data_IF_587829637256
#
_entry.id   IF_587829637256
#
_cell.length_a   1.000
_cell.length_b   1.000
_cell.length_c   1.000
_cell.angle_alpha   90.00
_cell.angle_beta   90.00
_cell.angle_gamma   90.00
#
_symmetry.space_group_name_H-M   'P 1'
#
loop_
_entity.id
_entity.type
_entity.pdbx_description
1 polymer ?
#
# COMPACT_ATOMS: atom_id res chain seq x y z
N UNK A 1 -2.87 19.05 -26.40
CA UNK A 1 -2.16 18.66 -25.98
C UNK A 1 -2.36 17.13 -25.89
N UNK A 2 -1.06 16.66 -26.29
CA UNK A 2 -0.96 15.18 -26.33
C UNK A 2 -0.34 14.70 -25.15
N UNK A 3 -1.27 13.93 -24.55
CA UNK A 3 -1.37 13.37 -23.18
C UNK A 3 -1.25 12.15 -23.14
N UNK A 4 -0.11 11.30 -22.75
CA UNK A 4 0.39 9.76 -22.57
C UNK A 4 0.15 8.96 -21.44
N UNK A 5 -0.94 8.20 -21.16
CA UNK A 5 -0.84 7.40 -19.84
C UNK A 5 -0.72 6.03 -19.84
N UNK A 6 0.61 5.68 -18.96
CA UNK A 6 1.15 4.20 -19.00
C UNK A 6 0.56 3.38 -18.04
N UNK A 7 -0.28 2.57 -18.19
CA UNK A 7 -0.66 1.79 -17.32
C UNK A 7 -2.37 1.76 -17.00
N UNK A 8 -3.05 0.81 -17.63
CA UNK A 8 -4.53 0.95 -17.39
C UNK A 8 -4.99 0.26 -16.06
N UNK A 9 -4.07 0.37 -14.98
CA UNK A 9 -4.78 0.47 -13.79
C UNK A 9 -5.63 1.42 -12.81
N UNK A 10 -6.15 1.51 -11.63
CA UNK A 10 -6.75 2.66 -10.97
C UNK A 10 -6.60 3.53 -11.09
N UNK A 11 -4.84 4.14 -10.89
CA UNK A 11 -3.95 5.20 -11.03
C UNK A 11 -4.18 6.03 -12.55
N UNK A 12 -3.65 5.02 -13.54
CA UNK A 12 -3.69 5.49 -14.84
C UNK A 12 -5.21 5.52 -15.35
N UNK A 13 -6.37 4.49 -14.97
CA UNK A 13 -7.55 5.17 -15.20
C UNK A 13 -8.20 6.37 -14.53
N UNK A 14 -7.88 6.60 -13.88
CA UNK A 14 -8.25 7.97 -13.50
C UNK A 14 -7.38 9.33 -13.66
N UNK A 15 -6.09 8.93 -13.99
CA UNK A 15 -5.01 9.67 -14.45
C UNK A 15 -5.62 10.25 -15.62
N UNK A 16 -6.29 9.32 -16.94
CA UNK A 16 -6.55 9.30 -18.17
C UNK A 16 -7.97 10.26 -17.99
N UNK A 17 -9.03 9.62 -17.41
CA UNK A 17 -10.22 10.51 -16.90
C UNK A 17 -10.00 12.01 -16.49
N UNK A 18 -9.32 12.54 -15.72
CA UNK A 18 -9.20 13.96 -15.02
C UNK A 18 -7.90 14.35 -15.76
N UNK A 19 -6.98 13.80 -17.05
CA UNK A 19 -6.42 14.86 -18.10
C UNK A 19 -7.25 15.01 -19.25
N UNK A 20 -8.27 14.18 -19.17
CA UNK A 20 -9.21 14.54 -20.32
C UNK A 20 -10.45 14.80 -20.54
N UNK A 21 -10.39 16.16 -18.97
CA UNK A 21 -11.75 17.31 -18.98
C UNK A 21 -11.48 18.05 -19.51
N UNK A 22 -9.93 18.39 -19.66
CA UNK A 22 -10.31 19.26 -20.91
C UNK A 22 -10.57 18.80 -22.29
N UNK A 23 -11.13 19.38 -22.90
CA UNK A 23 -11.52 18.74 -24.54
C UNK A 23 -10.85 18.89 -25.26
N UNK A 24 -10.00 20.01 -25.13
CA UNK A 24 -8.69 20.17 -26.25
C UNK A 24 -7.46 19.50 -25.74
N UNK A 25 -7.46 18.57 -24.89
CA UNK A 25 -6.42 17.46 -25.06
C UNK A 25 -6.77 16.14 -25.33
N UNK A 26 -5.96 15.65 -26.27
CA UNK A 26 -6.17 14.61 -26.72
C UNK A 26 -5.14 13.17 -25.87
N UNK A 27 -5.93 12.30 -25.40
CA UNK A 27 -5.70 11.56 -24.01
C UNK A 27 -5.26 10.35 -24.61
N UNK A 28 -4.00 9.81 -24.82
CA UNK A 28 -3.89 7.78 -24.57
C UNK A 28 -3.97 7.48 -23.62
N UNK A 29 -4.43 6.03 -23.19
CA UNK A 29 -4.19 5.21 -22.58
C UNK A 29 -3.35 4.17 -22.84
N UNK A 30 -2.70 3.78 -22.74
CA UNK A 30 -1.64 2.70 -23.30
C UNK A 30 -1.88 1.27 -21.85
N UNK A 31 -2.03 0.35 -22.19
CA UNK A 31 -1.69 -1.37 -21.62
C UNK A 31 -1.56 -2.18 -22.05
N UNK A 32 -0.78 -2.58 -21.42
CA UNK A 32 0.26 -4.03 -22.21
C UNK A 32 -0.70 -5.15 -21.91
N UNK A 33 -2.03 -5.20 -21.40
CA UNK A 33 -2.22 -6.21 -21.07
C UNK A 33 -3.87 -6.55 -21.93
N UNK A 34 -4.51 -7.32 -22.18
CA UNK A 34 -5.60 -7.16 -23.45
C UNK A 34 -7.15 -6.31 -22.84
N UNK A 35 -6.71 -6.19 -21.34
CA UNK A 35 -8.08 -5.56 -20.25
C UNK A 35 -7.00 -5.05 -19.65
N UNK A 36 -8.13 -3.27 -18.96
CA UNK A 36 -7.79 -2.49 -17.86
C UNK A 36 -8.47 -2.94 -16.52
N UNK A 37 -7.94 -2.49 -15.56
CA UNK A 37 -8.29 -2.52 -14.22
C UNK A 37 -8.12 -4.44 -13.52
N UNK A 38 -6.67 -5.45 -14.14
CA UNK A 38 -7.02 -6.71 -13.61
C UNK A 38 -6.36 -6.86 -12.48
N UNK A 39 -5.69 -5.95 -11.82
CA UNK A 39 -5.59 -5.69 -10.19
C UNK A 39 -6.28 -5.39 -9.81
N UNK A 40 -7.26 -4.33 -9.93
CA UNK A 40 -8.69 -4.23 -8.84
C UNK A 40 -9.63 -4.93 -9.36
N UNK A 41 -9.81 -6.12 -10.29
CA UNK A 41 -10.42 -6.99 -10.25
C UNK A 41 -10.47 -7.82 -9.49
N UNK A 42 -9.24 -8.40 -8.83
CA UNK A 42 -8.93 -9.22 -7.91
C UNK A 42 -8.84 -9.06 -5.95
N UNK A 43 -9.10 -7.30 -6.07
CA UNK A 43 -8.89 -6.89 -5.14
C UNK A 43 -10.23 -7.45 -3.92
N UNK A 44 -10.24 -7.12 -2.37
CA UNK A 44 -11.18 -7.31 -1.72
C UNK A 44 -12.22 -9.45 -1.94
N UNK A 45 -10.85 -9.45 -2.52
CA UNK A 45 -11.43 -11.29 -2.69
C UNK A 45 -12.42 -11.10 -4.10
N UNK A 46 -12.34 -10.39 -5.14
CA UNK A 46 -13.20 -9.84 -6.35
C UNK A 46 -14.12 -8.67 -6.12
N UNK A 47 -14.64 -8.10 -4.72
CA UNK A 47 -15.62 -7.45 -4.46
C UNK A 47 -14.97 -5.96 -4.79
N UNK A 48 -13.75 -5.92 -4.47
CA UNK A 48 -13.36 -4.46 -4.63
C UNK A 48 -13.40 -3.83 -3.41
N UNK A 49 -12.82 -3.07 -2.26
CA UNK A 49 -12.70 -2.75 -1.33
C UNK A 49 -11.82 -1.43 -1.79
N UNK A 50 -13.42 -0.18 -1.95
CA UNK A 50 -12.88 0.54 -2.82
C UNK A 50 -11.72 1.82 -2.43
N UNK A 51 -12.37 2.01 -1.07
CA UNK A 51 -11.58 3.10 -0.15
C UNK A 51 -11.92 3.23 1.36
N UNK A 52 -11.68 3.75 2.11
CA UNK A 52 -12.38 4.23 3.79
C UNK A 52 -13.17 5.14 4.21
N UNK A 53 -14.27 5.48 4.59
CA UNK A 53 -15.06 6.20 5.43
C UNK A 53 -14.18 6.70 6.61
N UNK A 54 -12.69 6.07 7.06
CA UNK A 54 -11.80 7.15 7.88
C UNK A 54 -11.74 8.91 7.23
N UNK A 55 -11.15 9.46 8.23
CA UNK A 55 -10.61 10.87 7.91
C UNK A 55 -9.48 10.92 7.29
N UNK A 56 -8.54 11.70 6.71
CA UNK A 56 -7.42 11.57 5.64
C UNK A 56 -5.97 11.36 6.99
N UNK A 57 -6.47 12.02 7.83
CA UNK A 57 -5.60 12.08 9.08
C UNK A 57 -5.10 10.46 9.59
N UNK A 58 -6.39 9.85 8.94
CA UNK A 58 -6.14 8.22 9.62
C UNK A 58 -5.35 7.81 8.01
N UNK A 59 -5.85 7.86 6.92
CA UNK A 59 -5.19 7.38 5.73
C UNK A 59 -3.94 7.75 5.86
N UNK A 60 -3.39 8.92 6.30
CA UNK A 60 -1.70 9.16 6.57
C UNK A 60 -1.41 8.06 7.75
N UNK A 61 -2.00 7.92 8.75
CA UNK A 61 -1.22 7.12 9.96
C UNK A 61 -1.81 5.67 9.28
N UNK A 62 -2.04 5.00 8.71
CA UNK A 62 -2.62 3.73 7.81
C UNK A 62 -1.24 3.56 6.78
N UNK A 63 -0.68 4.61 6.62
CA UNK A 63 0.64 4.46 5.60
C UNK A 63 2.07 4.34 6.52
N UNK A 64 2.76 3.28 6.28
CA UNK A 64 4.03 2.83 7.31
C UNK A 64 5.05 3.54 6.97
N UNK A 65 5.43 4.23 5.86
CA UNK A 65 6.30 4.49 4.70
C UNK A 65 6.12 6.00 4.68
N UNK A 66 6.16 6.79 3.62
CA UNK A 66 6.00 8.45 3.14
C UNK A 66 4.27 8.97 3.04
N UNK A 67 3.50 8.46 4.26
CA UNK A 67 2.59 8.79 4.25
C UNK A 67 1.96 10.38 4.30
N UNK A 68 3.26 11.48 4.60
CA UNK A 68 3.18 12.62 4.67
C UNK A 68 3.04 12.84 3.40
N UNK A 69 3.80 12.15 2.21
CA UNK A 69 3.87 13.16 1.42
C UNK A 69 2.35 12.79 0.16
N UNK A 70 1.59 11.77 0.77
CA UNK A 70 0.13 11.96 0.16
C UNK A 70 -0.79 12.75 0.82
N UNK A 71 -0.47 13.36 1.46
CA UNK A 71 -1.87 15.03 1.98
C UNK A 71 -2.13 15.84 0.95
N UNK A 72 -1.13 16.38 -0.28
CA UNK A 72 -1.51 16.99 -1.02
C UNK A 72 -2.28 16.68 -1.95
N UNK A 73 -2.17 15.31 -2.14
CA UNK A 73 -2.77 14.35 -3.33
C UNK A 73 -4.45 14.09 -2.46
N UNK A 74 -4.52 13.72 -1.44
CA UNK A 74 -5.73 13.21 -0.42
C UNK A 74 -6.66 15.06 -0.25
N UNK A 75 -6.11 15.85 -0.07
CA UNK A 75 -6.75 17.18 -0.05
C UNK A 75 -7.16 17.71 -1.11
N UNK A 76 -6.64 17.40 -2.31
CA UNK A 76 -7.79 17.40 -3.64
C UNK A 76 -8.38 16.49 -4.06
N UNK A 77 -8.10 15.10 -4.17
CA UNK A 77 -9.01 13.98 -3.99
C UNK A 77 -9.28 13.06 -3.25
N UNK A 78 -9.90 13.28 -2.26
CA UNK A 78 -10.27 12.43 -0.89
C UNK A 78 -10.78 11.03 -1.46
N UNK A 79 -11.51 10.40 -0.36
CA UNK A 79 -12.76 9.22 -0.82
C UNK A 79 -13.75 9.24 -0.54
N UNK A 80 -14.44 10.66 -0.32
CA UNK A 80 -15.37 11.38 -0.27
C UNK A 80 -15.47 11.38 -2.37
N UNK A 81 -14.31 12.20 -2.82
CA UNK A 81 -14.31 12.55 -4.28
C UNK A 81 -14.29 10.76 -4.94
N UNK A 82 -14.01 9.75 -4.44
CA UNK A 82 -14.11 8.55 -5.13
C UNK A 82 -15.41 7.54 -5.02
N UNK A 83 -16.03 8.49 -3.94
CA UNK A 83 -17.33 7.72 -4.02
C UNK A 83 -18.90 8.01 -4.72
N UNK A 84 -18.03 9.89 -4.43
CA UNK A 84 -19.38 10.49 -5.42
C UNK A 84 -18.95 10.53 -6.75
N UNK A 85 -18.28 10.11 -7.19
CA UNK A 85 -17.42 9.56 -8.78
C UNK A 85 -18.11 8.67 -8.91
N UNK A 86 -18.59 7.44 -8.29
CA UNK A 86 -19.14 5.87 -8.71
C UNK A 86 -20.30 6.66 -8.71
N UNK A 87 -20.99 7.20 -7.45
CA UNK A 87 -22.39 7.57 -7.21
C UNK A 87 -22.55 8.20 -9.24
N UNK A 88 -22.21 9.03 -9.41
CA UNK A 88 -22.16 9.81 -10.95
C UNK A 88 -21.83 8.86 -11.90
N UNK A 89 -21.42 7.78 -11.55
CA UNK A 89 -21.45 6.55 -13.00
C UNK A 89 -22.46 5.85 -12.40
N UNK A 90 -23.38 5.57 -11.41
CA UNK A 90 -24.85 5.40 -11.06
C UNK A 90 -24.10 3.93 -10.24
N UNK A 91 -23.54 4.30 -9.87
CA UNK A 91 -23.24 2.59 -8.97
C UNK A 91 -22.76 3.23 -7.33
N UNK A 92 -24.03 2.73 -6.67
CA UNK A 92 -24.02 2.57 -5.18
C UNK A 92 -23.32 2.20 -4.52
N UNK A 93 -22.45 2.99 -2.91
CA UNK A 93 -21.75 2.12 -2.59
C UNK A 93 -22.47 2.15 -1.11
N UNK A 94 -21.61 0.82 -0.33
CA UNK A 94 -21.99 0.69 1.26
C UNK A 94 -20.91 0.36 2.24
N UNK A 95 -21.00 0.45 3.42
CA UNK A 95 -19.98 1.00 4.41
C UNK A 95 -20.24 -0.63 5.34
N UNK A 96 -18.53 -0.80 5.68
CA UNK A 96 -18.72 -2.63 6.14
C UNK A 96 -17.71 -2.49 7.62
N UNK A 97 -17.92 -3.18 8.56
CA UNK A 97 -17.07 -3.31 9.43
C UNK A 97 -15.55 -2.93 8.71
N UNK A 98 -14.93 -2.06 10.05
CA UNK A 98 -13.71 -1.34 9.41
C UNK A 98 -13.89 -0.52 8.70
N UNK A 99 -14.88 0.21 8.56
CA UNK A 99 -14.46 1.51 8.00
C UNK A 99 -14.62 1.66 6.21
N UNK A 100 -14.75 -0.01 5.78
CA UNK A 100 -14.47 -0.32 4.74
C UNK A 100 -15.12 -0.05 3.25
N UNK A 101 -15.39 0.71 2.21
CA UNK A 101 -16.21 1.15 1.59
C UNK A 101 -16.43 -0.42 0.41
N UNK A 102 -17.44 -0.99 -0.18
CA UNK A 102 -17.83 -1.68 -1.33
C UNK A 102 -18.50 -1.11 -2.09
N UNK A 103 -18.60 -1.79 -3.23
CA UNK A 103 -19.77 -1.84 -4.09
C UNK A 103 -21.24 -2.12 -3.48
N UNK A 104 -22.47 -1.56 -3.58
CA UNK A 104 -23.97 -2.29 -3.28
C UNK A 104 -23.54 -3.83 -3.61
N UNK A 105 -23.12 -4.02 -4.98
CA UNK A 105 -23.40 -5.13 -5.96
C UNK A 105 -22.35 -6.15 -5.37
N UNK A 106 -21.51 -5.63 -4.65
CA UNK A 106 -20.37 -7.24 -4.30
C UNK A 106 -19.82 -7.77 -5.21
N UNK A 107 -19.61 -6.38 -6.51
CA UNK A 107 -19.05 -7.21 -7.85
C UNK A 107 -17.60 -5.97 -7.78
N UNK A 108 -16.54 -6.30 -7.80
CA UNK A 108 -15.27 -5.32 -8.62
C UNK A 108 -15.65 -4.92 -10.12
N UNK A 109 -16.27 -5.99 -10.81
CA UNK A 109 -16.48 -5.45 -12.49
C UNK A 109 -17.28 -4.66 -11.94
N UNK A 110 -18.51 -4.25 -11.42
CA UNK A 110 -18.94 -2.90 -11.74
C UNK A 110 -18.20 -1.38 -11.25
N UNK A 111 -18.06 -1.33 -10.35
CA UNK A 111 -16.37 -0.38 -10.61
C UNK A 111 -15.62 -0.62 -11.27
N UNK A 112 -14.81 -1.64 -11.88
CA UNK A 112 -14.12 -1.15 -13.40
C UNK A 112 -15.34 -0.43 -14.56
N UNK A 113 -16.64 -0.97 -14.71
CA UNK A 113 -17.48 -0.28 -15.89
C UNK A 113 -17.59 1.08 -15.52
N UNK A 114 -17.53 1.74 -14.57
CA UNK A 114 -17.38 3.22 -13.95
C UNK A 114 -16.56 3.78 -14.82
N UNK A 115 -15.31 3.59 -14.69
CA UNK A 115 -14.23 3.54 -15.25
C UNK A 115 -13.78 3.70 -16.45
N UNK A 116 -14.68 2.73 -17.14
CA UNK A 116 -14.49 2.29 -18.28
C UNK A 116 -15.48 3.00 -19.55
N UNK A 117 -16.29 3.63 -18.38
CA UNK A 117 -17.62 4.06 -19.07
C UNK A 117 -17.21 5.38 -19.26
N UNK A 118 -16.50 6.11 -18.03
CA UNK A 118 -16.14 7.80 -18.34
C UNK A 118 -15.04 7.86 -19.09
N UNK A 119 -14.17 7.12 -19.54
CA UNK A 119 -12.72 6.76 -20.43
C UNK A 119 -13.68 7.18 -22.04
N UNK A 120 -14.69 6.46 -22.03
CA UNK A 120 -15.46 6.02 -23.65
C UNK A 120 -16.11 7.84 -23.46
N UNK A 121 -17.23 8.07 -22.45
CA UNK A 121 -17.31 9.33 -22.36
C UNK A 121 -16.89 10.49 -22.99
N UNK A 122 -15.94 10.31 -22.65
CA UNK A 122 -14.21 11.56 -22.20
C UNK A 122 -13.71 11.46 -23.88
N UNK A 123 -13.67 10.28 -24.63
CA UNK A 123 -13.40 10.13 -25.54
C UNK A 123 -11.58 9.84 -25.73
N UNK A 124 -11.08 8.79 -24.68
CA UNK A 124 -9.87 8.86 -24.36
C UNK A 124 -10.09 7.52 -25.14
N UNK A 125 -8.18 7.62 -26.03
CA UNK A 125 -7.80 6.33 -26.82
C UNK A 125 -7.15 5.77 -26.01
N UNK A 126 -7.27 4.00 -26.09
CA UNK A 126 -7.39 3.20 -25.43
C UNK A 126 -5.83 2.22 -26.43
N UNK A 127 -5.39 2.25 -26.14
CA UNK A 127 -4.05 0.89 -27.08
C UNK A 127 -3.78 -0.10 -25.57
N UNK A 128 -4.26 -1.07 -26.04
CA UNK A 128 -4.16 -2.56 -25.53
C UNK A 128 -3.21 -3.43 -26.21
N UNK A 129 -2.86 -4.67 -25.61
CA UNK A 129 -1.63 -5.09 -25.97
C UNK A 129 -0.57 -4.59 -26.42
N UNK A 130 0.02 -3.59 -25.73
CA UNK A 130 0.79 -2.53 -26.21
C UNK A 130 1.91 -2.09 -24.81
N UNK A 131 2.54 -2.78 -24.97
CA UNK A 131 4.16 -2.43 -23.88
C UNK A 131 5.11 -1.42 -24.42
N UNK A 132 4.85 -0.24 -23.62
CA UNK A 132 5.87 0.86 -23.98
C UNK A 132 7.15 0.21 -22.89
N UNK A 133 8.10 0.69 -23.88
CA UNK A 133 9.78 0.06 -23.92
C UNK A 133 10.38 1.74 -22.66
N UNK A 134 9.92 2.61 -23.48
CA UNK A 134 11.05 3.99 -23.38
C UNK A 134 10.24 4.83 -22.77
N UNK A 135 10.52 5.68 -22.59
CA UNK A 135 10.22 7.41 -22.38
C UNK A 135 11.11 8.33 -22.93
N UNK A 136 10.86 8.85 -24.55
CA UNK A 136 11.43 9.55 -24.94
C UNK A 136 11.71 11.25 -24.62
N UNK A 137 13.23 11.73 -24.33
CA UNK A 137 13.22 12.80 -23.64
C UNK A 137 14.44 13.67 -24.34
N UNK A 138 14.09 15.07 -24.56
CA UNK A 138 15.32 16.14 -24.53
C UNK A 138 15.52 16.70 -23.72
N UNK A 139 17.42 17.06 -24.21
CA UNK A 139 17.92 17.68 -23.35
C UNK A 139 17.29 19.68 -22.85
N UNK A 140 17.06 19.58 -22.08
CA UNK A 140 16.77 21.37 -21.84
C UNK A 140 17.98 22.22 -21.83
N UNK A 141 18.30 22.68 -23.20
CA UNK A 141 19.30 23.61 -23.31
C UNK A 141 19.13 24.81 -22.12
N UNK A 142 19.78 25.04 -21.16
CA UNK A 142 20.18 25.65 -19.78
C UNK A 142 21.28 26.82 -20.47
N UNK A 143 20.79 27.42 -22.16
CA UNK A 143 21.65 28.46 -22.60
C UNK A 143 20.99 29.25 -22.05
N UNK A 144 21.16 30.55 -21.78
CA UNK A 144 21.49 31.90 -21.55
C UNK A 144 20.22 32.63 -20.89
N UNK A 145 19.86 32.64 -20.17
CA UNK A 145 18.78 34.47 -19.33
C UNK A 145 20.69 35.02 -18.42
N UNK A 146 21.96 34.71 -18.83
CA UNK A 146 22.73 35.41 -18.07
C UNK A 146 23.16 36.72 -19.43
N UNK A 147 22.79 36.78 -20.37
CA UNK A 147 22.95 37.65 -21.28
C UNK A 147 22.63 39.13 -21.65
N UNK A 148 21.67 39.87 -20.52
CA UNK A 148 21.31 40.75 -20.75
C UNK A 148 21.30 41.49 -19.65
N UNK A 149 22.62 42.17 -18.75
CA UNK A 149 22.94 42.89 -17.65
C UNK A 149 24.36 43.17 -18.19
N UNK A 150 25.17 42.90 -19.11
CA UNK A 150 27.16 43.94 -18.73
C UNK A 150 26.69 44.58 -19.89
N UNK A 151 25.82 45.94 -19.85
CA UNK A 151 26.14 47.14 -20.84
C UNK A 151 25.58 47.73 -19.70
N UNK A 152 26.37 49.08 -18.70
CA UNK A 152 26.08 49.95 -17.88
C UNK A 152 26.16 49.78 -16.71
N UNK A 153 27.40 49.53 -16.01
CA UNK A 153 27.74 49.94 -14.81
C UNK A 153 29.14 50.63 -14.60
N UNK A 154 29.03 52.12 -14.83
CA UNK A 154 29.91 52.97 -14.98
C UNK A 154 29.20 53.93 -14.56
N UNK A 155 29.20 54.46 -13.52
CA UNK A 155 28.76 55.78 -12.44
C UNK A 155 27.58 55.40 -11.53
N UNK A 156 27.50 55.31 -10.69
CA UNK A 156 27.21 55.59 -8.76
C UNK A 156 27.74 54.89 -8.30
N UNK A 157 28.84 55.13 -7.50
CA UNK A 157 28.85 55.31 -6.06
C UNK A 157 28.47 56.74 -5.55
N UNK A 158 27.70 56.43 -4.53
CA UNK A 158 27.53 57.59 -3.38
C UNK A 158 26.07 57.30 -3.24
N UNK A 159 25.62 56.63 -2.16
CA UNK A 159 24.93 56.89 -1.14
C UNK A 159 24.20 55.67 -0.56
N UNK A 160 25.09 55.01 0.82
CA UNK A 160 25.24 54.03 1.87
C UNK A 160 24.07 54.81 2.67
N UNK A 161 23.28 54.43 3.35
CA UNK A 161 22.71 54.34 4.80
C UNK A 161 21.02 54.31 4.78
N UNK A 162 20.84 53.26 5.72
CA UNK A 162 19.40 53.65 6.24
C UNK A 162 18.19 53.43 5.33
N UNK A 163 17.65 51.77 5.07
CA UNK A 163 16.37 51.70 5.57
C UNK A 163 15.96 50.36 5.70
N UNK A 164 16.15 49.56 6.88
CA UNK A 164 15.92 48.14 7.23
C UNK A 164 14.07 47.67 6.57
N UNK A 165 14.40 46.19 6.49
CA UNK A 165 13.35 45.53 6.86
C UNK A 165 11.55 46.30 5.24
N UNK A 166 12.02 44.95 5.04
CA UNK A 166 11.08 44.07 4.29
C UNK A 166 11.31 43.43 2.91
N UNK A 167 11.67 42.89 2.71
CA UNK A 167 11.98 41.91 1.53
C UNK A 167 11.74 40.67 1.46
N UNK A 168 10.11 40.75 1.12
CA UNK A 168 9.74 39.07 0.68
C UNK A 168 10.59 38.51 -0.34
N UNK A 169 11.29 37.45 0.38
CA UNK A 169 12.01 36.46 -1.11
C UNK A 169 11.27 35.70 -1.40
N UNK A 170 10.59 36.34 -2.59
CA UNK A 170 10.33 35.46 -4.25
C UNK A 170 11.31 34.68 -4.37
N UNK A 171 11.65 33.44 -3.74
CA UNK A 171 12.82 32.63 -4.30
C UNK A 171 12.49 32.51 -6.11
N UNK A 172 12.91 32.73 -7.02
CA UNK A 172 13.20 32.76 -8.34
C UNK A 172 13.75 30.81 -8.28
N UNK A 173 12.92 30.13 -7.87
CA UNK A 173 13.35 28.56 -8.20
C UNK A 173 13.89 28.21 -9.49
N UNK A 174 15.17 28.33 -9.69
CA UNK A 174 15.38 27.95 -11.57
C UNK A 174 14.99 26.13 -11.30
N UNK A 175 14.40 26.09 -12.16
CA UNK A 175 14.03 24.89 -12.61
C UNK A 175 15.58 23.81 -12.86
N UNK A 176 15.64 23.15 -12.70
CA UNK A 176 17.10 22.52 -12.31
C UNK A 176 16.99 21.31 -13.03
N UNK A 177 15.79 20.77 -13.42
CA UNK A 177 15.82 19.38 -14.75
C UNK A 177 16.18 19.96 -15.97
N UNK A 178 17.27 18.73 -16.26
CA UNK A 178 17.84 18.57 -17.58
C UNK A 178 16.92 17.99 -18.58
N UNK A 179 15.91 17.60 -18.25
CA UNK A 179 15.30 16.49 -19.29
C UNK A 179 14.01 16.87 -19.63
N UNK A 180 13.47 17.20 -20.62
CA UNK A 180 11.76 17.14 -21.30
C UNK A 180 11.24 16.20 -21.88
N UNK A 181 9.86 15.67 -21.26
CA UNK A 181 9.13 14.45 -21.89
C UNK A 181 8.84 15.05 -24.10
N UNK A 182 9.47 14.13 -24.66
CA UNK A 182 8.47 14.52 -26.15
C UNK A 182 8.32 13.55 -26.17
N UNK A 183 8.07 12.22 -25.90
CA UNK A 183 6.85 11.08 -26.40
C UNK A 183 7.17 9.38 -25.26
N UNK A 184 7.22 8.46 -26.43
CA UNK A 184 7.27 7.34 -26.02
C UNK A 184 7.80 6.42 -27.14
N UNK A 185 8.39 5.25 -26.85
CA UNK A 185 8.32 4.36 -27.45
C UNK A 185 8.11 2.85 -27.21
N UNK A 186 7.03 2.34 -28.24
CA UNK A 186 6.19 0.89 -27.91
C UNK A 186 7.49 0.05 -28.36
N UNK A 187 6.81 -1.75 -28.28
CA UNK A 187 7.63 -2.52 -29.37
C UNK A 187 7.27 -2.03 -30.50
N UNK A 188 6.22 -1.24 -31.21
CA UNK A 188 6.16 -1.42 -33.14
C UNK A 188 6.21 0.36 -33.46
N UNK A 189 6.38 0.95 -32.50
CA UNK A 189 6.59 2.62 -33.43
C UNK A 189 6.93 3.67 -31.76
N UNK A 190 7.19 4.97 -32.02
CA UNK A 190 7.60 6.00 -31.52
C UNK A 190 6.12 7.16 -31.76
N UNK A 191 5.84 7.22 -30.49
CA UNK A 191 4.34 8.09 -30.31
C UNK A 191 4.34 9.52 -29.28
N UNK A 192 4.81 10.87 -30.24
CA UNK A 192 5.39 12.24 -29.52
C UNK A 192 4.11 12.01 -29.03
N UNK A 193 4.54 13.04 -27.53
CA UNK A 193 3.39 13.30 -26.45
C UNK A 193 3.91 14.77 -25.65
N UNK A 194 2.80 15.40 -25.09
CA UNK A 194 3.86 16.72 -24.75
C UNK A 194 3.77 16.36 -23.37
N UNK A 195 3.33 15.60 -22.63
CA UNK A 195 3.36 15.12 -21.29
C UNK A 195 3.24 13.64 -21.17
N UNK A 196 3.59 12.96 -20.41
CA UNK A 196 3.83 11.25 -19.96
C UNK A 196 3.12 11.33 -18.68
N UNK A 197 2.42 10.33 -18.43
CA UNK A 197 1.70 9.84 -16.82
C UNK A 197 2.07 8.65 -16.79
N UNK A 198 3.84 8.10 -15.97
CA UNK A 198 3.84 6.92 -15.79
C UNK A 198 3.13 6.04 -14.19
N UNK A 199 2.51 5.37 -14.67
CA UNK A 199 1.02 4.81 -13.54
C UNK A 199 1.02 3.15 -13.69
N UNK A 200 2.35 2.40 -14.08
CA UNK A 200 2.27 0.95 -14.38
C UNK A 200 2.38 0.35 -13.13
N UNK A 201 1.78 0.91 -12.02
CA UNK A 201 1.73 -0.16 -10.85
C UNK A 201 3.17 -0.59 -10.00
N UNK A 202 3.26 -1.50 -9.26
CA UNK A 202 4.40 -1.91 -8.68
C UNK A 202 4.90 -3.79 -9.44
N UNK A 203 5.13 -4.50 -8.30
CA UNK A 203 5.73 -5.53 -9.06
C UNK A 203 4.94 -6.78 -8.20
N UNK A 204 4.18 -6.33 -7.65
CA UNK A 204 2.97 -7.58 -6.69
C UNK A 204 1.93 -8.39 -7.84
N UNK A 205 1.37 -9.39 -7.61
CA UNK A 205 0.35 -9.97 -8.24
C UNK A 205 0.78 -9.68 -10.05
N UNK A 206 2.53 -10.42 -10.73
CA UNK A 206 3.01 -9.80 -11.65
C UNK A 206 1.58 -10.66 -13.15
N UNK A 207 1.09 -11.99 -12.67
CA UNK A 207 -0.20 -11.97 -14.05
C UNK A 207 -0.84 -10.87 -14.43
N UNK A 208 -1.21 -9.81 -13.75
CA UNK A 208 -2.11 -8.96 -13.52
C UNK A 208 -1.28 -7.68 -14.34
N UNK A 209 -0.31 -7.64 -14.46
CA UNK A 209 0.44 -6.81 -15.60
C UNK A 209 1.61 -6.07 -14.33
N UNK A 210 1.40 -6.28 -13.05
CA UNK A 210 2.62 -5.11 -12.41
C UNK A 210 3.96 -6.29 -12.36
N UNK A 211 4.67 -6.09 -13.44
CA UNK A 211 6.00 -6.89 -13.55
C UNK A 211 6.74 -5.92 -13.38
N UNK A 212 6.85 -4.60 -12.95
CA UNK A 212 7.84 -3.56 -12.39
C UNK A 212 9.10 -3.50 -13.93
N UNK A 213 8.10 -3.18 -14.84
CA UNK A 213 8.56 -2.54 -16.11
C UNK A 213 8.91 -0.93 -16.17
N UNK A 214 7.59 -0.28 -15.27
CA UNK A 214 7.93 1.17 -14.88
C UNK A 214 8.76 1.34 -14.37
N UNK A 215 9.26 0.47 -13.35
CA UNK A 215 10.98 0.84 -12.47
C UNK A 215 11.98 0.76 -13.46
N UNK A 216 12.30 -0.04 -14.52
CA UNK A 216 13.54 0.58 -15.18
C UNK A 216 13.21 1.75 -16.48
N UNK A 217 11.82 1.94 -16.14
CA UNK A 217 11.68 3.02 -17.59
C UNK A 217 12.29 4.18 -16.38
N UNK A 218 11.74 4.59 -15.07
CA UNK A 218 11.76 5.21 -14.33
C UNK A 218 13.55 5.87 -14.36
N UNK A 219 14.14 4.71 -13.57
CA UNK A 219 15.90 4.41 -13.49
C UNK A 219 16.57 4.99 -14.72
N UNK A 220 16.19 4.32 -16.40
CA UNK A 220 16.66 5.00 -17.49
C UNK A 220 16.73 6.31 -17.26
N UNK A 221 15.62 7.19 -16.51
CA UNK A 221 15.61 8.49 -16.50
C UNK A 221 16.65 9.19 -14.97
N UNK A 222 17.08 9.10 -14.71
CA UNK A 222 17.74 8.96 -13.53
C UNK A 222 16.88 8.92 -12.29
N UNK A 223 15.91 8.64 -11.89
CA UNK A 223 15.29 8.07 -10.84
C UNK A 223 15.59 7.06 -10.03
N UNK A 224 15.70 7.64 -8.69
CA UNK A 224 16.40 6.13 -7.48
C UNK A 224 14.94 5.56 -7.64
N UNK A 225 14.93 4.19 -7.17
CA UNK A 225 14.31 3.48 -6.28
C UNK A 225 14.60 2.98 -4.92
N UNK A 226 13.60 3.22 -4.28
CA UNK A 226 13.52 2.21 -3.05
C UNK A 226 13.61 1.04 -2.93
N UNK A 227 14.46 0.54 -2.25
CA UNK A 227 14.32 -1.35 -2.10
C UNK A 227 13.10 -2.25 -2.28
N UNK A 228 12.67 -2.79 -3.56
CA UNK A 228 11.58 -3.40 -3.69
C UNK A 228 11.44 -4.42 -3.22
N UNK A 229 10.42 -4.52 -2.14
CA UNK A 229 10.26 -5.67 -1.19
C UNK A 229 8.43 -5.99 -0.79
N UNK A 230 8.14 -7.34 -0.96
CA UNK A 230 6.50 -7.78 -0.70
C UNK A 230 6.41 -6.86 0.58
N UNK A 231 4.90 -5.90 0.58
CA UNK A 231 3.98 -5.78 1.59
C UNK A 231 3.07 -6.23 2.04
N UNK A 232 2.05 -6.61 3.09
CA UNK A 232 0.67 -7.10 3.21
C UNK A 232 0.82 -8.41 2.17
N UNK A 233 1.72 -9.43 3.48
CA UNK A 233 2.05 -10.54 2.61
C UNK A 233 2.22 -11.61 3.77
N UNK A 234 1.68 -13.01 3.51
CA UNK A 234 1.90 -13.87 4.22
C UNK A 234 2.82 -14.07 5.20
N UNK A 235 3.01 -14.56 6.78
CA UNK A 235 4.43 -14.99 6.74
C UNK A 235 4.26 -16.59 7.17
N UNK A 236 5.89 -17.01 6.97
CA UNK A 236 6.24 -18.39 6.95
C UNK A 236 6.64 -18.64 8.67
N UNK A 237 6.55 -19.46 8.84
CA UNK A 237 6.82 -20.05 10.20
C UNK A 237 7.76 -21.03 10.65
N UNK A 238 8.66 -21.30 11.51
CA UNK A 238 9.92 -22.20 11.69
C UNK A 238 8.50 -23.41 12.34
N UNK A 239 7.87 -23.15 13.19
CA UNK A 239 6.69 -24.50 13.48
C UNK A 239 5.78 -24.72 12.22
N UNK A 240 6.08 -24.64 11.24
CA UNK A 240 5.21 -25.12 9.93
C UNK A 240 4.41 -26.58 9.73
N UNK A 241 4.84 -27.50 11.34
CA UNK A 241 3.87 -28.60 11.08
C UNK A 241 2.68 -28.33 11.83
N UNK A 242 2.78 -27.62 13.06
CA UNK A 242 1.93 -27.10 13.99
C UNK A 242 1.02 -26.44 13.21
N UNK A 243 1.59 -25.08 11.79
CA UNK A 243 0.96 -24.45 11.14
C UNK A 243 -0.14 -25.05 10.41
N UNK A 244 0.52 -25.92 9.91
CA UNK A 244 -0.78 -26.80 8.82
C UNK A 244 -1.48 -27.54 9.65
N UNK A 245 -1.24 -28.36 10.28
CA UNK A 245 -2.20 -28.95 11.92
C UNK A 245 -3.68 -27.94 12.03
N UNK A 246 -3.26 -26.66 11.49
CA UNK A 246 -4.39 -25.74 12.64
C UNK A 246 -4.88 -24.85 10.69
N UNK A 247 -4.07 -25.11 9.48
CA UNK A 247 -4.43 -24.94 8.50
C UNK A 247 -6.14 -24.56 8.25
N UNK A 248 -6.61 -23.16 8.10
CA UNK A 248 -7.72 -22.77 7.71
C UNK A 248 -8.37 -22.55 8.93
N UNK A 249 -7.73 -22.56 10.22
CA UNK A 249 -8.39 -22.07 11.26
C UNK A 249 -7.84 -20.51 11.22
N UNK A 250 -9.32 -19.51 11.10
CA UNK A 250 -9.63 -18.02 11.28
C UNK A 250 -9.87 -18.18 12.98
N UNK A 251 -8.73 -16.84 13.06
CA UNK A 251 -9.19 -16.33 14.57
C UNK A 251 -9.68 -14.46 14.64
N UNK A 252 -11.04 -14.34 14.94
CA UNK A 252 -11.07 -13.19 15.12
C UNK A 252 -11.05 -12.01 15.67
N UNK A 253 -11.08 -12.74 17.00
CA UNK A 253 -10.48 -11.56 18.35
C UNK A 253 -9.35 -11.62 18.71
N UNK A 254 -8.05 -11.77 18.50
CA UNK A 254 -7.22 -12.33 19.03
C UNK A 254 -5.85 -10.63 19.50
N UNK A 255 -5.18 -10.63 19.93
CA UNK A 255 -4.04 -9.76 19.31
C UNK A 255 -2.93 -10.24 19.40
N UNK A 256 -1.89 -9.78 18.70
CA UNK A 256 -0.81 -9.62 18.30
C UNK A 256 0.33 -9.16 18.71
N UNK A 257 1.86 -9.87 19.14
CA UNK A 257 2.87 -8.56 19.01
C UNK A 257 3.88 -9.41 17.97
N UNK A 258 4.37 -8.70 17.26
CA UNK A 258 5.85 -9.04 16.69
C UNK A 258 7.32 -8.43 17.17
N UNK A 259 7.63 -9.41 17.86
CA UNK A 259 9.20 -8.64 19.01
C UNK A 259 10.02 -9.19 18.01
N UNK A 260 11.09 -8.32 18.23
CA UNK A 260 12.90 -8.73 17.70
C UNK A 260 13.17 -9.08 19.62
N UNK A 261 13.70 -10.38 20.00
CA UNK A 261 13.78 -10.98 20.97
C UNK A 261 14.97 -10.76 21.38
N UNK A 262 16.15 -10.27 20.61
CA UNK A 262 17.56 -9.70 20.83
C UNK A 262 17.77 -8.39 21.25
N UNK A 263 16.98 -7.66 20.78
CA UNK A 263 16.42 -5.81 21.61
C UNK A 263 15.67 -5.95 22.52
N UNK A 264 14.81 -7.10 22.66
CA UNK A 264 13.40 -7.19 23.61
C UNK A 264 12.25 -5.63 23.30
N UNK A 265 12.21 -5.63 21.84
CA UNK A 265 11.33 -4.49 20.79
C UNK A 265 10.27 -4.89 20.46
N UNK A 266 9.36 -3.94 20.67
CA UNK A 266 8.12 -4.35 19.47
C UNK A 266 8.25 -3.75 18.43
N UNK A 267 7.99 -4.47 17.70
CA UNK A 267 8.04 -4.23 15.94
C UNK A 267 6.55 -3.74 15.69
N UNK A 268 5.84 -4.47 15.99
CA UNK A 268 4.27 -4.29 15.76
C UNK A 268 3.26 -4.75 16.76
N UNK A 269 2.43 -4.28 17.07
CA UNK A 269 1.13 -4.81 17.93
C UNK A 269 0.10 -4.52 17.34
N UNK A 270 -1.14 -5.01 17.03
CA UNK A 270 -2.75 -5.21 16.54
C UNK A 270 -3.25 -6.32 17.38
N UNK A 271 -4.36 -5.94 16.87
CA UNK A 271 -6.12 -6.69 17.32
C UNK A 271 -6.98 -6.67 16.42
N UNK A 272 -6.89 -7.91 16.42
CA UNK A 272 -8.51 -8.21 15.15
C UNK A 272 -8.16 -9.76 14.89
N UNK A 273 -8.30 -9.86 12.92
CA UNK A 273 -8.60 -11.40 12.60
C UNK A 273 -7.33 -11.74 11.63
N UNK A 274 -6.59 -13.13 12.42
CA UNK A 274 -5.62 -14.09 11.88
C UNK A 274 -6.37 -15.26 11.28
N UNK A 275 -5.35 -15.82 10.65
CA UNK A 275 -5.40 -17.39 10.32
C UNK A 275 -4.22 -17.98 10.27
N UNK A 276 -4.32 -19.73 10.42
CA UNK A 276 -3.44 -20.23 10.28
C UNK A 276 -3.40 -20.90 8.28
N UNK A 277 -2.24 -21.01 7.87
CA UNK A 277 -1.55 -21.40 6.60
C UNK A 277 -1.12 -22.96 6.72
N UNK A 278 -0.78 -23.85 5.90
CA UNK A 278 -0.16 -24.99 5.46
C UNK A 278 1.56 -24.41 5.45
N UNK A 279 1.71 -22.70 5.59
CA UNK A 279 3.20 -22.71 5.63
C UNK A 279 3.31 -21.51 6.57
N UNK A 280 2.33 -21.46 7.55
CA UNK A 280 2.42 -20.48 8.04
C UNK A 280 1.13 -19.94 9.03
N UNK A 281 1.34 -18.44 8.79
CA UNK A 281 0.14 -17.52 9.26
C UNK A 281 -0.03 -16.35 8.09
N UNK A 282 -1.32 -15.90 8.38
CA UNK A 282 -1.97 -14.43 7.45
C UNK A 282 -3.42 -14.48 7.86
N UNK A 283 -4.09 -13.49 7.53
CA UNK A 283 -5.08 -12.63 7.47
C UNK A 283 -4.90 -10.90 7.87
N UNK A 284 -5.77 -10.09 8.25
CA UNK A 284 -5.38 -8.65 8.27
C UNK A 284 -4.30 -8.10 9.03
N UNK A 285 -4.25 -8.88 10.53
CA UNK A 285 -3.32 -8.03 10.99
C UNK A 285 -1.86 -8.35 11.13
N UNK A 286 -1.43 -9.54 10.44
CA UNK A 286 -0.46 -10.41 9.71
C UNK A 286 0.07 -9.58 8.82
N UNK A 287 -0.69 -9.43 7.99
CA UNK A 287 -0.19 -8.81 6.53
C UNK A 287 -0.20 -7.50 7.22
N UNK A 288 -0.41 -6.91 7.91
CA UNK A 288 -0.20 -5.45 8.41
C UNK A 288 1.07 -5.37 8.69
N UNK A 289 1.33 -6.57 10.15
CA UNK A 289 2.55 -6.42 10.75
C UNK A 289 3.87 -6.89 9.31
N UNK A 290 3.54 -7.29 8.61
CA UNK A 290 4.38 -8.16 7.63
C UNK A 290 5.14 -6.36 6.79
N UNK A 291 4.43 -5.70 6.81
CA UNK A 291 4.25 -4.26 6.18
C UNK A 291 5.92 -3.68 7.29
N UNK A 292 5.36 -3.57 8.16
CA UNK A 292 6.76 -3.49 9.60
C UNK A 292 7.99 -4.38 9.45
N UNK A 293 7.80 -5.57 9.39
CA UNK A 293 8.63 -6.27 8.89
C UNK A 293 10.05 -6.13 8.04
N UNK A 294 9.13 -5.96 6.63
CA UNK A 294 9.78 -6.28 5.41
C UNK A 294 10.37 -4.13 5.45
N UNK A 295 10.60 -3.55 6.56
CA UNK A 295 11.22 -2.00 6.69
C UNK A 295 12.24 -2.53 8.35
N UNK A 296 11.93 -3.18 8.68
CA UNK A 296 12.70 -3.06 10.24
C UNK A 296 14.34 -3.70 9.59
N UNK A 297 15.30 -3.68 10.37
CA UNK A 297 16.26 -2.78 10.36
C UNK A 297 17.21 -4.82 10.39
N UNK A 298 17.73 -5.58 9.33
CA UNK A 298 17.96 -6.78 9.24
C UNK A 298 17.36 -7.80 9.65
N UNK A 299 15.95 -7.59 9.22
CA UNK A 299 14.73 -8.56 9.43
C UNK A 299 15.08 -9.79 8.87
N UNK A 300 15.54 -10.43 7.35
CA UNK A 300 16.02 -11.20 6.99
C UNK A 300 17.07 -12.53 7.91
N UNK A 301 17.91 -11.53 8.39
CA UNK A 301 19.25 -12.03 9.34
C UNK A 301 18.35 -12.59 10.66
N UNK A 302 17.51 -11.73 10.84
CA UNK A 302 16.89 -11.65 12.29
C UNK A 302 16.03 -12.99 12.02
N UNK A 303 14.98 -12.99 11.28
CA UNK A 303 14.29 -14.05 11.20
C UNK A 303 15.09 -15.39 10.75
N UNK A 304 16.36 -15.54 10.30
CA UNK A 304 17.37 -16.65 10.19
C UNK A 304 17.67 -17.22 11.51
N UNK A 305 18.34 -16.30 12.41
CA UNK A 305 18.64 -16.49 13.31
C UNK A 305 17.42 -17.03 14.54
N UNK A 306 15.88 -16.72 14.49
CA UNK A 306 14.89 -16.56 14.58
C UNK A 306 14.81 -15.54 15.90
N UNK A 307 15.02 -14.85 15.89
CA UNK A 307 15.29 -13.44 16.70
C UNK A 307 13.66 -12.72 16.57
N UNK A 308 13.16 -13.29 15.64
CA UNK A 308 11.65 -12.62 15.18
C UNK A 308 10.49 -13.46 15.82
N UNK A 309 10.09 -13.60 16.83
CA UNK A 309 8.75 -14.03 17.60
C UNK A 309 7.22 -13.12 17.30
N UNK A 310 6.19 -13.74 17.04
CA UNK A 310 5.09 -13.84 16.70
C UNK A 310 4.31 -14.41 18.19
N UNK A 311 3.76 -13.21 19.42
CA UNK A 311 3.04 -13.78 20.56
C UNK A 311 1.72 -13.23 20.05
N UNK A 312 1.12 -14.65 20.50
CA UNK A 312 -0.68 -14.30 20.12
C UNK A 312 -1.23 -14.23 21.67
N UNK A 313 -2.15 -13.37 21.69
CA UNK A 313 -2.92 -13.34 22.79
C UNK A 313 -4.19 -14.07 22.55
N UNK A 314 -4.77 -15.19 22.67
CA UNK A 314 -6.16 -15.87 22.28
C UNK A 314 -7.40 -15.11 22.81
N UNK A 315 -7.26 -14.61 23.89
CA UNK A 315 -7.95 -13.84 24.97
C UNK A 315 -7.43 -12.64 25.59
N UNK A 316 -7.61 -11.21 24.39
CA UNK A 316 -7.06 -9.78 24.75
C UNK A 316 -8.07 -9.18 25.46
N UNK A 317 -9.56 -9.39 25.83
CA UNK A 317 -10.62 -9.53 26.50
C UNK A 317 -10.35 -9.75 28.04
N UNK A 318 -9.49 -10.15 28.22
CA UNK A 318 -9.35 -11.01 29.61
C UNK A 318 -8.00 -10.99 30.29
N UNK A 319 -7.96 -9.69 31.22
CA UNK A 319 -6.35 -10.37 32.20
C UNK A 319 -6.26 -11.89 32.40
N UNK A 320 -5.05 -11.93 32.86
CA UNK A 320 -4.56 -13.54 33.18
C UNK A 320 -5.60 -13.73 34.48
N UNK A 321 -5.56 -12.86 35.18
CA UNK A 321 -6.56 -13.30 36.84
C UNK A 321 -7.99 -13.54 36.37
N UNK A 322 -8.95 -13.23 35.41
CA UNK A 322 -10.03 -13.48 34.99
C UNK A 322 -10.10 -14.32 34.18
N UNK A 323 -9.29 -14.71 33.06
CA UNK A 323 -8.87 -16.01 32.43
C UNK A 323 -8.57 -16.92 33.33
N UNK A 324 -8.02 -17.12 34.16
CA UNK A 324 -7.75 -18.52 35.93
C UNK A 324 -9.16 -18.53 35.74
N UNK A 325 -9.49 -17.28 36.70
CA UNK A 325 -11.15 -17.37 36.51
C UNK A 325 -11.86 -18.05 35.85
N UNK A 326 -12.40 -18.15 35.08
CA UNK A 326 -12.82 -18.79 33.56
C UNK A 326 -12.43 -19.82 33.74
N UNK A 327 -11.43 -20.53 33.29
CA UNK A 327 -10.84 -21.92 33.66
C UNK A 327 -10.91 -22.56 34.72
N UNK A 328 -10.94 -21.98 35.52
CA UNK A 328 -11.16 -22.85 37.17
C UNK A 328 -13.17 -22.90 37.14
N UNK A 329 -13.62 -21.72 36.77
CA UNK A 329 -15.24 -22.46 36.42
C UNK A 329 -15.60 -22.89 35.51
N UNK A 330 -15.05 -23.26 34.16
CA UNK A 330 -15.05 -24.18 33.47
C UNK A 330 -14.63 -25.82 33.73
N UNK A 331 -13.39 -25.40 34.60
CA UNK A 331 -12.95 -27.19 35.20
C UNK A 331 -14.04 -27.30 36.20
N UNK A 332 -14.46 -26.62 36.97
CA UNK A 332 -15.54 -27.31 38.03
C UNK A 332 -17.23 -27.90 37.66
N UNK A 333 -17.33 -27.09 36.94
CA UNK A 333 -18.27 -27.52 35.92
C UNK A 333 -17.81 -29.42 35.25
N UNK A 334 -16.80 -29.19 34.78
CA UNK A 334 -15.91 -30.04 33.94
C UNK A 334 -15.36 -31.22 34.69
N UNK A 335 -15.34 -30.64 36.14
CA UNK A 335 -14.60 -31.81 37.04
C UNK A 335 -14.63 -33.25 36.86
N UNK A 336 -15.24 -34.07 36.19
CA UNK A 336 -15.20 -35.61 36.05
C UNK A 336 -14.39 -35.51 34.41
N UNK A 337 -14.53 -34.64 33.60
CA UNK A 337 -13.88 -34.92 32.17
C UNK A 337 -12.40 -34.91 31.93
N UNK A 338 -12.05 -35.57 31.34
CA UNK A 338 -10.50 -35.21 31.19
C UNK A 338 -10.01 -33.82 30.30
N UNK A 339 -8.58 -34.38 30.44
CA UNK A 339 -8.45 -32.67 29.86
C UNK A 339 -8.99 -32.23 28.85
N UNK A 340 -8.16 -33.15 27.85
CA UNK A 340 -8.68 -33.48 26.39
C UNK A 340 -9.93 -32.94 25.89
N UNK A 341 -11.25 -33.18 27.25
CA UNK A 341 -12.47 -33.25 26.51
C UNK A 341 -12.94 -31.51 27.40
N UNK A 342 -11.94 -30.74 27.85
CA UNK A 342 -12.45 -29.37 28.85
C UNK A 342 -12.36 -27.95 28.32
N UNK A 343 -12.17 -28.55 27.05
CA UNK A 343 -11.41 -26.96 26.38
C UNK A 343 -12.44 -26.07 25.64
N UNK A 344 -13.35 -27.16 24.71
CA UNK A 344 -14.56 -26.78 23.96
C UNK A 344 -15.00 -25.69 24.64
N UNK A 345 -15.11 -25.57 25.28
CA UNK A 345 -16.08 -23.58 25.94
C UNK A 345 -14.84 -22.65 25.60
N UNK A 346 -13.53 -22.84 25.50
CA UNK A 346 -12.80 -21.80 25.73
C UNK A 346 -11.91 -22.12 24.34
N UNK A 347 -12.03 -22.71 24.06
CA UNK A 347 -11.31 -22.51 22.39
C UNK A 347 -11.94 -23.15 21.32
N UNK A 348 -11.17 -22.92 20.20
CA UNK A 348 -11.72 -23.73 18.80
C UNK A 348 -11.17 -25.13 18.75
N UNK A 349 -11.77 -26.38 18.17
CA UNK A 349 -11.59 -27.63 18.30
C UNK A 349 -10.46 -27.84 17.70
N UNK A 350 -9.84 -27.25 16.51
CA UNK A 350 -8.50 -27.43 15.71
C UNK A 350 -7.51 -26.86 17.04
N UNK A 351 -8.05 -25.90 17.54
CA UNK A 351 -6.60 -25.08 18.60
C UNK A 351 -6.26 -26.49 19.97
N UNK A 352 -7.44 -26.65 20.28
CA UNK A 352 -7.11 -27.89 21.58
C UNK A 352 -6.06 -28.72 21.73
N UNK A 353 -6.03 -29.47 20.80
CA UNK A 353 -4.83 -30.63 20.67
C UNK A 353 -3.47 -29.99 20.63
N UNK A 354 -3.17 -28.64 20.20
CA UNK A 354 -2.11 -28.32 20.21
C UNK A 354 -1.67 -27.27 21.93
N UNK A 355 -2.93 -26.59 22.16
CA UNK A 355 -2.81 -25.97 23.47
C UNK A 355 -2.38 -27.92 24.21
N UNK A 356 -2.85 -28.41 24.15
CA UNK A 356 -3.02 -29.63 25.20
C UNK A 356 -1.10 -29.95 25.40
N UNK A 357 -0.72 -30.09 23.86
CA UNK A 357 0.62 -30.52 23.74
C UNK A 357 1.64 -29.76 24.43
N UNK A 358 1.56 -28.12 23.90
CA UNK A 358 1.67 -26.81 24.69
C UNK A 358 1.93 -26.72 26.32
N UNK A 359 1.19 -27.20 27.10
CA UNK A 359 0.77 -27.17 28.54
C UNK A 359 1.25 -27.91 29.25
N UNK A 360 1.64 -29.45 28.49
CA UNK A 360 2.35 -30.19 28.98
C UNK A 360 1.80 -31.05 29.99
N UNK A 361 0.56 -30.82 30.03
CA UNK A 361 -0.33 -31.50 31.22
C UNK A 361 -1.39 -32.88 30.55
N UNK A 362 -0.89 -34.13 31.51
CA UNK A 362 -1.23 -35.24 30.24
C UNK A 362 -2.84 -35.29 29.99
N UNK A 363 -2.94 -35.06 28.53
CA UNK A 363 -4.25 -35.18 28.16
C UNK A 363 -5.86 -36.58 28.87
N UNK A 364 -5.53 -37.39 29.34
CA UNK A 364 -6.04 -38.20 30.11
C UNK A 364 -6.09 -37.94 31.79
N UNK A 365 -5.54 -36.78 32.08
CA UNK A 365 -5.70 -36.26 33.75
C UNK A 365 -7.14 -35.94 33.86
N UNK A 366 -7.52 -36.61 35.05
CA UNK A 366 -8.94 -35.37 35.27
C UNK A 366 -8.76 -33.90 35.67
N UNK A 367 -9.68 -33.26 35.37
CA UNK A 367 -9.82 -31.70 35.22
C UNK A 367 -9.60 -31.33 36.66
N UNK A 368 -10.33 -31.97 37.83
CA UNK A 368 -9.97 -31.75 39.44
C UNK A 368 -8.74 -32.15 39.81
N UNK A 369 -8.14 -32.94 38.86
CA UNK A 369 -6.85 -33.07 39.43
C UNK A 369 -5.72 -32.06 38.55
N UNK A 370 -6.16 -31.26 37.92
CA UNK A 370 -5.04 -30.02 37.35
C UNK A 370 -4.93 -29.23 38.48
N UNK A 371 -3.55 -29.02 38.97
CA UNK A 371 -2.48 -28.19 39.67
C UNK A 371 -2.82 -26.79 39.22
N UNK A 372 -2.77 -26.07 40.95
CA UNK A 372 -2.44 -24.31 40.41
C UNK A 372 -1.71 -24.11 39.26
N UNK A 373 -0.48 -24.85 39.17
CA UNK A 373 0.68 -24.42 38.45
C UNK A 373 0.47 -24.73 37.23
N UNK A 374 -0.02 -26.04 36.95
CA UNK A 374 -0.61 -26.41 35.51
C UNK A 374 -1.70 -25.39 34.78
N UNK A 375 -2.67 -24.95 35.69
CA UNK A 375 -3.68 -23.68 35.29
C UNK A 375 -3.17 -22.80 35.12
N UNK A 376 -2.32 -22.50 35.69
CA UNK A 376 -1.43 -21.03 35.67
C UNK A 376 -0.83 -21.20 34.21
N UNK A 377 0.23 -22.00 33.95
CA UNK A 377 0.97 -22.59 32.91
C UNK A 377 -0.30 -22.32 31.70
N UNK A 378 -1.65 -22.78 31.50
CA UNK A 378 -2.24 -22.69 30.65
C UNK A 378 -2.69 -21.35 30.60
N UNK A 379 -3.03 -20.62 31.45
CA UNK A 379 -3.52 -18.94 31.48
C UNK A 379 -2.14 -18.27 30.43
N UNK A 380 -0.97 -18.50 31.13
CA UNK A 380 0.31 -17.79 30.41
C UNK A 380 0.35 -18.22 28.79
N UNK A 381 0.26 -19.87 28.23
CA UNK A 381 -0.12 -20.04 27.08
C UNK A 381 -0.58 -19.50 26.25
N UNK A 382 -1.83 -19.46 26.93
CA UNK A 382 -3.10 -18.69 25.79
C UNK A 382 -3.16 -17.05 25.85
N UNK A 383 -2.46 -16.40 27.01
CA UNK A 383 -1.52 -15.01 26.73
C UNK A 383 -0.46 -14.70 26.01
N UNK A 384 0.33 -16.33 25.20
CA UNK A 384 1.75 -15.18 25.23
C UNK A 384 2.17 -16.70 24.53
N UNK A 385 1.08 -17.43 23.21
CA UNK A 385 1.23 -18.22 22.56
C UNK A 385 2.38 -17.89 21.47
N UNK A 386 3.74 -18.32 21.25
CA UNK A 386 4.60 -18.11 20.18
C UNK A 386 5.19 -18.51 19.29
N UNK A 387 5.26 -18.20 18.52
CA UNK A 387 5.61 -18.83 16.93
C UNK A 387 6.37 -17.61 16.63
N UNK A 388 7.90 -18.33 16.06
CA UNK A 388 9.09 -17.71 15.13
C UNK A 388 8.98 -17.91 13.64
N UNK A 389 9.16 -16.28 12.97
CA UNK A 389 8.81 -16.14 11.55
C UNK A 389 9.96 -16.68 11.47
N UNK A 390 9.85 -17.07 10.08
CA UNK A 390 11.00 -17.77 9.45
C UNK A 390 11.66 -16.73 8.51
N UNK A 391 10.32 -16.36 7.14
CA UNK A 391 10.86 -15.43 6.26
C UNK A 391 9.40 -14.76 6.09
N UNK A 392 9.27 -13.75 4.84
CA UNK A 392 8.20 -13.50 4.53
C UNK A 392 7.58 -13.96 2.95
N UNK A 393 6.33 -14.28 2.52
CA UNK A 393 6.15 -15.18 1.22
C UNK A 393 6.92 -14.09 0.19
N UNK A 394 6.82 -14.77 -1.29
CA UNK A 394 7.46 -14.47 -2.35
C UNK A 394 6.92 -13.08 -2.31
N UNK A 395 7.00 -12.55 -2.98
CA UNK A 395 6.61 -10.68 -3.81
C UNK A 395 5.39 -10.67 -4.54
N UNK A 396 5.23 -12.19 -5.26
CA UNK A 396 4.34 -12.54 -6.50
C UNK A 396 3.15 -13.06 -5.64
N UNK A 397 3.47 -13.65 -4.31
CA UNK A 397 1.51 -13.45 -3.32
C UNK A 397 1.83 -12.37 -2.53
N UNK A 398 2.44 -10.88 -2.54
CA UNK A 398 2.31 -9.83 -1.97
C UNK A 398 1.04 -9.30 -2.25
N UNK A 399 0.49 -8.59 -1.37
CA UNK A 399 -0.95 -7.80 -2.06
C UNK A 399 -0.40 -6.71 -2.80
N UNK A 400 0.70 -5.72 -2.11
CA UNK A 400 1.42 -4.74 -2.41
C UNK A 400 2.53 -4.95 -2.31
N UNK A 401 3.65 -3.74 -3.66
CA UNK A 401 4.63 -3.47 -3.09
C UNK A 401 5.37 -2.33 -2.14
N UNK A 402 6.29 -2.63 -1.42
CA UNK A 402 6.72 -1.90 -0.73
C UNK A 402 8.25 -1.18 -1.23
N UNK A 403 8.16 0.44 -1.64
CA UNK A 403 9.52 0.69 -2.51
C UNK A 403 8.94 1.20 -3.59
N UNK A 404 9.84 1.55 -4.64
CA UNK A 404 9.21 2.38 -5.45
C UNK A 404 10.08 3.74 -5.60
N UNK A 405 9.89 4.12 -6.76
CA UNK A 405 10.49 6.13 -7.01
C UNK A 405 10.17 6.68 -5.65
N UNK A 406 11.34 7.51 -5.49
CA UNK A 406 11.46 7.90 -4.38
C UNK A 406 11.06 9.37 -4.31
N UNK A 407 9.72 9.20 -2.92
CA UNK A 407 8.79 10.41 -3.07
C UNK A 407 9.70 11.93 -3.20
N UNK A 408 11.40 11.75 -2.71
CA UNK A 408 12.12 13.37 -2.37
C UNK A 408 11.79 13.90 -4.42
N UNK A 409 12.20 12.78 -5.50
CA UNK A 409 12.27 13.26 -6.40
C UNK A 409 10.60 13.53 -7.07
N UNK A 410 9.57 13.48 -6.42
CA UNK A 410 8.13 13.84 -7.35
C UNK A 410 7.97 15.07 -6.27
N UNK A 411 7.28 16.02 -7.01
CA UNK A 411 6.37 17.06 -6.45
C UNK A 411 5.28 16.43 -6.02
N UNK A 412 4.98 16.91 -4.40
CA UNK A 412 3.65 16.13 -3.79
C UNK A 412 2.60 16.98 -4.60
N UNK A 413 2.38 17.74 -4.78
CA UNK A 413 1.41 18.96 -5.25
C UNK A 413 1.06 18.71 -6.52
N UNK A 414 2.08 18.24 -7.29
CA UNK A 414 1.77 18.11 -8.74
C UNK A 414 1.56 16.66 -9.04
N UNK A 415 2.51 15.83 -8.55
CA UNK A 415 2.32 14.24 -8.66
C UNK A 415 4.01 14.38 -10.25
N UNK A 416 4.29 15.53 -10.52
CA UNK A 416 5.34 15.90 -11.69
C UNK A 416 6.94 15.09 -10.81
N UNK A 417 7.78 14.38 -12.05
CA UNK A 417 9.11 14.61 -11.90
C UNK A 417 9.83 16.14 -11.61
N UNK A 418 10.87 15.53 -10.51
CA UNK A 418 11.92 16.80 -10.31
C UNK A 418 13.04 16.75 -11.26
N UNK A 419 13.02 15.78 -11.83
CA UNK A 419 14.35 15.08 -12.72
C UNK A 419 13.46 15.56 -14.34
N UNK A 420 12.59 15.13 -14.58
CA UNK A 420 12.11 15.43 -15.96
C UNK A 420 10.95 16.06 -15.98
N UNK A 421 10.78 17.14 -16.94
CA UNK A 421 9.90 18.04 -17.28
C UNK A 421 8.56 17.33 -17.90
N UNK A 422 7.59 17.72 -17.56
CA UNK A 422 6.21 17.21 -18.28
C UNK A 422 6.23 15.49 -17.94
N UNK A 423 6.93 14.82 -16.83
CA UNK A 423 6.46 13.48 -16.63
C UNK A 423 6.01 13.08 -15.63
N UNK A 424 4.99 12.60 -14.83
CA UNK A 424 4.24 12.64 -13.88
C UNK A 424 3.69 11.00 -13.72
N UNK A 425 3.87 11.10 -12.82
CA UNK A 425 4.06 9.25 -11.52
C UNK A 425 2.82 9.54 -10.94
N UNK A 426 2.17 8.26 -10.64
CA UNK A 426 0.93 7.82 -10.25
C UNK A 426 0.71 6.24 -9.84
N UNK A 427 0.02 6.30 -8.23
CA UNK A 427 0.12 4.59 -8.06
C UNK A 427 1.08 4.29 -7.11
N UNK A 428 1.16 2.90 -7.21
CA UNK A 428 1.83 2.26 -6.55
C UNK A 428 3.18 2.14 -7.17
N UNK A 429 3.66 2.45 -8.58
CA UNK A 429 5.25 2.73 -8.81
C UNK A 429 5.79 3.76 -7.81
N UNK A 430 5.08 4.74 -7.34
CA UNK A 430 5.91 5.75 -5.92
C UNK A 430 6.04 5.09 -4.59
N UNK A 431 7.23 5.11 -4.12
CA UNK A 431 7.54 4.24 -2.20
C UNK A 431 6.42 5.01 -1.61
N UNK A 432 4.91 4.17 -1.83
CA UNK A 432 4.15 4.53 -0.87
C UNK A 432 3.12 3.75 -0.79
N UNK A 433 2.80 2.94 0.62
CA UNK A 433 1.89 1.62 0.55
C UNK A 433 1.32 1.94 1.66
N UNK A 434 -0.03 1.20 2.01
CA UNK A 434 -0.87 1.44 2.92
C UNK A 434 -0.85 0.14 3.19
N UNK A 435 -1.60 0.18 4.80
CA UNK A 435 -2.40 -1.94 5.29
C UNK A 435 -3.65 -1.75 4.05
N UNK A 436 -4.04 -2.84 4.86
CA UNK A 436 -5.40 -2.93 3.79
C UNK A 436 -6.27 -1.96 4.31
N UNK A 437 -7.55 -2.00 3.87
CA UNK A 437 -8.54 -1.59 4.60
C UNK A 437 -9.37 -0.23 2.95
N UNK A 438 -8.40 -0.65 1.91
CA UNK A 438 -9.08 0.57 0.29
C UNK A 438 -8.46 1.55 0.31
N UNK A 439 -6.63 1.59 1.39
CA UNK A 439 -6.45 2.75 1.03
C UNK A 439 -5.11 2.54 0.16
N UNK A 440 -4.92 1.01 -0.44
CA UNK A 440 -3.91 1.44 -1.30
C UNK A 440 -4.71 1.71 -2.81
N UNK A 441 -5.92 1.48 -2.87
CA UNK A 441 -6.31 2.15 -4.22
C UNK A 441 -7.10 3.64 -3.97
N UNK A 442 -6.75 4.59 -2.81
CA UNK A 442 -7.12 5.55 -2.39
C UNK A 442 -6.03 6.45 -2.67
N UNK A 443 -4.87 5.66 -2.49
CA UNK A 443 -3.51 6.07 -3.14
C UNK A 443 -3.91 6.59 -4.59
N UNK A 444 -3.81 5.45 -5.13
CA UNK A 444 -4.08 5.05 -6.72
C UNK A 444 -4.83 6.03 -7.46
N UNK A 445 -6.20 6.28 -7.25
CA UNK A 445 -7.26 7.70 -7.17
C UNK A 445 -6.74 8.59 -6.65
N UNK A 446 -6.03 9.12 -5.95
CA UNK A 446 -5.78 10.61 -5.51
C UNK A 446 -4.46 11.28 -6.17
N UNK A 447 -3.65 10.19 -6.28
CA UNK A 447 -2.22 10.60 -6.94
C UNK A 447 -2.28 10.29 -8.99
N UNK A 448 -3.38 9.32 -8.79
CA UNK A 448 -4.16 9.71 -10.62
C UNK A 448 -4.50 10.81 -10.96
N UNK A 449 -5.39 11.24 -9.74
CA UNK A 449 -6.66 12.37 -10.29
C UNK A 449 -5.21 13.91 -9.73
N UNK A 450 -4.55 14.03 -9.63
CA UNK A 450 -3.67 14.74 -9.38
C UNK A 450 -2.50 14.89 -10.93
N UNK A 451 -2.02 13.83 -10.89
CA UNK A 451 -1.05 13.70 -12.23
C UNK A 451 -2.00 14.36 -13.44
N UNK A 452 -3.29 13.80 -13.64
CA UNK A 452 -3.85 14.09 -14.70
C UNK A 452 -4.45 15.46 -14.91
N UNK A 453 -5.17 15.94 -13.31
CA UNK A 453 -5.24 17.38 -13.77
C UNK A 453 -3.77 18.01 -13.67
N UNK A 454 -2.95 18.26 -13.26
CA UNK A 454 -1.64 18.82 -13.89
C UNK A 454 -0.88 18.77 -15.12
N UNK A 455 -0.82 17.22 -15.51
CA UNK A 455 -0.56 17.16 -17.14
C UNK A 455 -1.59 18.12 -18.11
N UNK A 456 -3.21 17.80 -17.46
CA UNK A 456 -4.04 18.72 -18.33
C UNK A 456 -3.81 19.82 -18.29
N UNK A 457 -3.66 20.63 -17.40
CA UNK A 457 -3.63 22.09 -17.17
C UNK A 457 -2.93 22.68 -17.79
N UNK A 458 -1.42 22.04 -18.09
CA UNK A 458 -0.36 22.72 -19.04
C UNK A 458 -0.95 23.51 -20.23
N UNK A 459 -0.86 24.56 -19.73
CA UNK A 459 -0.87 25.50 -21.43
C UNK A 459 0.66 25.59 -22.30
N UNK A 460 0.21 24.66 -23.17
CA UNK A 460 1.53 24.73 -24.46
C UNK A 460 1.91 26.12 -24.28
N UNK A 461 3.27 26.36 -24.19
CA UNK A 461 3.98 27.89 -23.95
C UNK A 461 3.86 27.71 -25.91
N UNK A 462 3.15 28.04 -26.55
CA UNK A 462 2.99 28.63 -27.71
C UNK A 462 4.31 29.83 -28.35
N UNK A 463 5.36 29.13 -28.86
CA UNK A 463 6.41 29.84 -29.72
C UNK A 463 6.28 30.78 -30.46
#
# INVERSE_FOLDING_TARGET
MKIVVIGGGPAGMMAAITASQDKENEVLLIEKMQSLGRKLLITGKGRCNITSSLPIDEFIKNTPGNGRFLYSSYQQFDNNNIINFLKEQGLEVKEERGNRIFPITDHSQDVLKCFTKKLKENKVEILYNTKVKEILVDEINIETKNNKSNESIDKLEENVSQLSNKVTNKENKTDNRKYKVIGIKTEKEKILADCVILATGGKSYPLTGSTGDGYKIAENLGHTLSQIKPSLVPLETYERNMCKELQGLSLRNVSIKLLDTEKDKIIYEDFGEMMFTHFGISGPIILSSSAHLVRYKNAKEKCKNQNIELIIDFKPALSEQKLEARILRDFTEFKNKQYKNSLDKLLPQKLIPVIIEKSKINPDKKVNEITKEERKNLVKILKNFKIHIKNTRPIDEAIITSGGIKVKEINPKTMESKLVENLYLAGEIIDVDSYTGGFNLQIAYSTGYVAGKNAGSKKTQTK
#
